data_IF_601681234306
#
_entry.id   IF_601681234306
#
_cell.length_a   1.000
_cell.length_b   1.000
_cell.length_c   1.000
_cell.angle_alpha   90.00
_cell.angle_beta   90.00
_cell.angle_gamma   90.00
#
_symmetry.space_group_name_H-M   'P 1'
#
loop_
_entity.id
_entity.type
_entity.pdbx_description
1 polymer ?
#
# COMPACT_ATOMS: atom_id res chain seq x y z
N UNK A 1 9.72 -7.56 4.67
CA UNK A 1 9.24 -6.42 6.19
C UNK A 1 10.91 -7.22 6.97
N UNK A 2 11.32 -8.11 6.83
CA UNK A 2 12.39 -8.90 7.58
C UNK A 2 13.50 -8.11 7.37
N UNK A 3 13.65 -7.62 6.00
CA UNK A 3 14.86 -7.41 5.43
C UNK A 3 15.27 -5.99 5.47
N UNK A 4 14.50 -5.18 6.36
CA UNK A 4 15.40 -3.75 6.53
C UNK A 4 15.82 -3.72 8.10
N UNK A 5 15.71 -4.96 9.09
CA UNK A 5 16.07 -5.15 10.33
C UNK A 5 17.12 -6.61 9.84
N UNK A 6 17.45 -6.73 9.22
CA UNK A 6 17.97 -7.82 8.77
C UNK A 6 19.54 -7.48 8.28
N UNK A 7 19.07 -6.06 7.35
CA UNK A 7 19.75 -5.22 6.48
C UNK A 7 20.97 -4.27 7.50
N UNK A 8 20.04 -3.91 8.29
CA UNK A 8 20.86 -3.44 9.13
C UNK A 8 21.54 -3.58 10.36
N UNK A 9 21.01 -4.96 10.77
CA UNK A 9 22.25 -6.09 11.13
C UNK A 9 23.34 -6.59 10.72
N UNK A 10 23.20 -6.98 8.98
CA UNK A 10 24.39 -6.92 8.26
C UNK A 10 25.36 -6.08 8.25
N UNK A 11 24.66 -4.68 7.75
CA UNK A 11 25.49 -3.59 8.00
C UNK A 11 26.45 -2.90 9.46
N UNK A 12 25.53 -3.24 10.21
CA UNK A 12 26.56 -3.46 11.59
C UNK A 12 27.67 -4.17 12.17
N UNK A 13 27.43 -5.60 11.19
CA UNK A 13 28.18 -6.49 11.32
C UNK A 13 29.32 -6.60 10.75
N UNK A 14 29.15 -6.75 9.21
CA UNK A 14 29.87 -6.25 7.92
C UNK A 14 29.77 -5.41 7.42
N UNK A 15 29.69 -4.32 7.64
CA UNK A 15 29.55 -2.91 6.68
C UNK A 15 28.59 -3.49 5.65
N UNK A 16 28.74 -1.82 5.32
CA UNK A 16 27.74 -1.64 3.73
C UNK A 16 28.20 -2.42 2.42
N UNK A 17 29.90 -2.55 2.15
CA UNK A 17 29.83 -3.43 0.99
C UNK A 17 29.82 -4.56 0.94
N UNK A 18 29.77 -5.78 2.63
CA UNK A 18 29.64 -6.55 2.42
C UNK A 18 27.52 -7.32 2.56
N UNK A 19 27.11 -6.10 3.12
CA UNK A 19 25.43 -6.14 2.47
C UNK A 19 25.05 -5.80 0.93
N UNK A 20 25.73 -5.32 0.54
CA UNK A 20 25.23 -4.73 -1.08
C UNK A 20 25.70 -6.00 -1.70
N UNK A 21 26.60 -6.49 -1.37
CA UNK A 21 27.32 -7.74 -2.24
C UNK A 21 26.17 -9.13 -1.56
N UNK A 22 25.76 -9.33 -0.72
CA UNK A 22 24.95 -10.02 -0.13
C UNK A 22 24.09 -9.79 -0.95
N UNK A 23 23.56 -8.61 -1.21
CA UNK A 23 21.63 -8.24 -1.68
C UNK A 23 22.09 -8.42 -3.39
N UNK A 24 23.03 -8.05 -3.95
CA UNK A 24 23.37 -8.28 -5.22
C UNK A 24 23.47 -10.06 -5.53
N UNK A 25 23.91 -10.78 -4.50
CA UNK A 25 24.22 -12.19 -5.26
C UNK A 25 22.25 -13.11 -4.62
N UNK A 26 21.34 -12.46 -3.92
CA UNK A 26 20.57 -12.92 -3.38
C UNK A 26 19.69 -12.66 -4.84
N UNK A 27 20.16 -11.25 -5.36
CA UNK A 27 19.34 -11.04 -7.04
C UNK A 27 19.53 -12.10 -8.12
N UNK A 28 21.13 -12.08 -7.95
CA UNK A 28 21.50 -13.19 -9.16
C UNK A 28 20.74 -14.84 -9.14
N UNK A 29 20.71 -15.00 -7.95
CA UNK A 29 19.91 -16.51 -7.53
C UNK A 29 18.08 -16.42 -7.79
N UNK A 30 17.68 -15.53 -7.65
CA UNK A 30 16.93 -15.22 -8.60
C UNK A 30 16.47 -15.26 -9.47
N UNK A 31 17.45 -14.64 -10.63
CA UNK A 31 17.71 -14.21 -11.90
C UNK A 31 17.85 -15.40 -12.52
N UNK A 32 18.57 -16.21 -11.70
CA UNK A 32 18.96 -17.78 -12.03
C UNK A 32 17.55 -18.48 -12.04
N UNK A 33 17.19 -18.66 -10.94
CA UNK A 33 15.54 -19.62 -10.81
C UNK A 33 14.66 -19.09 -11.67
N UNK A 34 14.09 -17.78 -11.70
CA UNK A 34 13.85 -17.78 -12.93
C UNK A 34 13.87 -18.08 -14.39
N UNK A 35 15.38 -17.65 -14.98
CA UNK A 35 15.57 -18.09 -15.73
C UNK A 35 15.34 -19.75 -16.50
N UNK A 36 15.52 -20.64 -15.19
CA UNK A 36 15.26 -21.67 -15.61
C UNK A 36 14.29 -22.64 -14.92
N UNK A 37 13.47 -22.17 -13.93
CA UNK A 37 11.65 -22.37 -13.79
C UNK A 37 10.78 -21.54 -13.90
N UNK A 38 10.79 -20.82 -14.63
CA UNK A 38 9.35 -19.98 -14.88
C UNK A 38 9.66 -20.36 -16.54
N UNK A 39 8.44 -21.21 -17.44
CA UNK A 39 8.30 -21.44 -18.46
C UNK A 39 7.51 -20.41 -19.11
N UNK A 40 7.59 -19.48 -19.66
CA UNK A 40 6.72 -18.53 -20.32
C UNK A 40 5.23 -19.29 -21.23
N UNK A 41 3.90 -19.16 -20.99
CA UNK A 41 2.99 -20.04 -21.68
C UNK A 41 3.67 -19.94 -23.62
N UNK A 42 3.82 -20.80 -24.01
CA UNK A 42 3.25 -20.48 -24.91
C UNK A 42 3.06 -19.73 -25.93
N UNK A 43 3.35 -18.21 -27.02
CA UNK A 43 2.70 -16.90 -26.92
C UNK A 43 1.39 -17.65 -28.09
N UNK A 44 0.28 -17.95 -27.12
CA UNK A 44 -0.93 -18.26 -27.92
C UNK A 44 -2.04 -16.93 -28.40
N UNK A 45 -1.32 -15.86 -28.31
CA UNK A 45 -1.51 -14.42 -28.34
C UNK A 45 -0.81 -14.01 -29.60
N UNK A 46 -1.98 -13.62 -30.48
CA UNK A 46 -1.24 -12.90 -31.91
C UNK A 46 -0.93 -12.11 -31.18
N UNK A 47 0.60 -11.34 -31.92
CA UNK A 47 1.12 -10.36 -31.63
C UNK A 47 -0.07 -9.27 -31.99
N UNK A 48 0.00 -8.22 -30.73
CA UNK A 48 -1.06 -7.67 -30.72
C UNK A 48 -0.68 -6.73 -31.31
N UNK A 49 -0.76 -5.64 -32.16
CA UNK A 49 -0.43 -4.78 -32.95
C UNK A 49 -0.14 -3.79 -31.97
N UNK A 50 0.99 -2.84 -32.08
CA UNK A 50 2.04 -2.09 -31.60
C UNK A 50 0.83 -1.22 -31.32
N UNK A 51 0.23 -0.77 -30.15
CA UNK A 51 -0.51 0.72 -29.72
C UNK A 51 0.27 1.38 -29.50
N UNK A 52 0.20 2.38 -29.86
CA UNK A 52 1.04 3.56 -29.39
C UNK A 52 1.08 3.97 -28.02
N UNK A 53 1.96 4.16 -27.06
CA UNK A 53 1.95 4.50 -25.68
C UNK A 53 0.62 5.27 -24.96
N UNK A 54 0.79 6.68 -25.71
CA UNK A 54 -0.59 7.68 -25.50
C UNK A 54 -1.87 6.67 -25.56
N UNK A 55 -2.26 5.95 -27.12
CA UNK A 55 -3.09 5.56 -26.97
C UNK A 55 -3.69 4.07 -25.86
N UNK A 56 -2.56 3.18 -25.17
CA UNK A 56 -2.58 2.71 -23.94
C UNK A 56 -2.60 3.22 -23.15
N UNK A 57 -2.09 4.29 -22.58
CA UNK A 57 -2.30 5.38 -21.30
C UNK A 57 -3.85 5.93 -21.68
N UNK A 58 -4.49 6.24 -22.37
CA UNK A 58 -5.52 6.81 -22.49
C UNK A 58 -7.04 5.80 -22.69
N UNK A 59 -6.61 4.20 -23.16
CA UNK A 59 -7.42 3.59 -23.04
C UNK A 59 -7.41 3.13 -21.19
N UNK A 60 -6.54 2.78 -20.34
CA UNK A 60 -6.49 2.68 -19.43
C UNK A 60 -7.15 3.59 -17.91
N UNK A 61 -6.72 5.05 -18.56
CA UNK A 61 -7.27 6.20 -17.78
C UNK A 61 -9.00 6.25 -18.07
N UNK A 62 -9.63 5.78 -19.35
CA UNK A 62 -11.11 5.81 -19.67
C UNK A 62 -11.78 3.93 -18.79
N UNK A 63 -10.93 3.21 -18.84
CA UNK A 63 -11.52 1.80 -17.94
C UNK A 63 -11.33 2.51 -16.32
N UNK A 64 -10.45 3.13 -16.16
CA UNK A 64 -10.09 3.32 -14.54
C UNK A 64 -11.24 4.79 -14.41
N UNK A 65 -11.88 5.50 -15.08
CA UNK A 65 -12.68 6.77 -15.73
C UNK A 65 -14.51 6.16 -15.28
N UNK A 66 -14.19 4.57 -15.42
CA UNK A 66 -16.03 4.01 -15.56
C UNK A 66 -15.32 3.15 -14.29
N UNK A 67 -14.90 2.26 -14.38
CA UNK A 67 -14.76 1.44 -12.97
C UNK A 67 -14.27 2.81 -11.41
N UNK A 68 -15.39 3.42 -11.05
CA UNK A 68 -15.81 4.23 -9.79
C UNK A 68 -15.25 3.49 -8.49
N UNK A 69 -15.20 2.37 -8.77
CA UNK A 69 -14.77 2.04 -7.37
C UNK A 69 -13.48 1.75 -7.03
N UNK A 70 -12.82 0.93 -8.58
CA UNK A 70 -11.27 1.76 -8.18
C UNK A 70 -10.64 2.44 -8.19
N UNK A 71 -11.48 3.22 -8.90
CA UNK A 71 -10.67 4.99 -9.01
C UNK A 71 -10.48 5.31 -7.31
N UNK A 72 -11.96 4.73 -6.62
CA UNK A 72 -11.71 5.62 -5.51
C UNK A 72 -10.72 4.84 -4.58
N UNK A 73 -11.12 3.63 -4.79
CA UNK A 73 -9.65 2.62 -3.87
C UNK A 73 -8.26 3.51 -4.16
N UNK A 74 -7.99 3.46 -5.28
CA UNK A 74 -6.80 4.03 -5.30
C UNK A 74 -6.67 5.54 -5.23
N UNK A 75 -7.42 6.36 -4.92
CA UNK A 75 -7.33 7.48 -4.48
C UNK A 75 -7.39 7.81 -3.30
N UNK A 76 -8.29 6.75 -1.80
CA UNK A 76 -8.01 6.35 -0.52
C UNK A 76 -6.42 6.21 -0.90
N UNK A 77 -5.97 4.84 -1.38
CA UNK A 77 -4.35 4.91 -1.16
C UNK A 77 -3.51 5.80 -1.69
N UNK A 78 -3.58 6.10 -2.58
CA UNK A 78 -2.54 7.41 -3.03
C UNK A 78 -2.47 8.74 -1.67
N UNK A 79 -3.54 8.73 -0.78
CA UNK A 79 -3.59 10.05 0.22
C UNK A 79 -3.72 9.31 0.96
N UNK A 80 -3.13 7.94 1.72
CA UNK A 80 -2.55 7.18 2.46
C UNK A 80 -1.10 7.16 2.35
N UNK A 81 -0.70 7.25 0.88
CA UNK A 81 1.15 7.01 1.18
C UNK A 81 1.50 8.62 0.85
N UNK A 82 0.21 9.59 0.74
CA UNK A 82 0.63 10.70 1.05
C UNK A 82 0.90 11.31 2.42
N UNK A 83 -0.21 11.08 3.28
CA UNK A 83 -0.11 11.32 4.70
C UNK A 83 1.35 10.29 5.18
N UNK A 84 1.52 9.19 5.01
CA UNK A 84 2.38 7.93 5.38
C UNK A 84 4.08 9.03 5.03
N UNK A 85 4.31 9.07 3.77
CA UNK A 85 5.46 9.77 3.30
C UNK A 85 5.34 11.41 4.07
N UNK A 86 4.46 12.26 4.25
CA UNK A 86 4.70 13.13 5.17
C UNK A 86 4.86 12.96 6.58
N UNK A 87 4.33 11.57 6.87
CA UNK A 87 4.88 11.50 8.06
C UNK A 87 6.38 11.44 8.40
N UNK A 88 6.88 10.40 7.62
CA UNK A 88 7.90 9.90 7.72
C UNK A 88 9.25 10.77 7.20
N UNK A 89 8.90 11.83 6.34
CA UNK A 89 10.60 12.44 5.75
C UNK A 89 9.79 14.04 6.80
N UNK A 90 8.79 14.21 7.47
CA UNK A 90 9.01 15.90 7.83
C UNK A 90 8.28 15.67 9.26
N UNK A 91 7.12 15.04 9.57
CA UNK A 91 6.45 14.86 11.08
C UNK A 91 7.13 14.49 12.08
N UNK A 92 7.66 13.20 11.59
CA UNK A 92 8.63 12.16 13.02
C UNK A 92 9.45 12.87 13.15
N UNK A 93 10.42 13.02 12.41
CA UNK A 93 11.77 13.47 12.69
C UNK A 93 12.07 14.72 13.24
N UNK A 94 10.82 15.91 13.13
CA UNK A 94 10.00 17.09 14.03
C UNK A 94 9.65 16.82 15.09
N UNK A 95 8.73 16.15 15.47
CA UNK A 95 8.62 15.66 16.56
C UNK A 95 9.21 15.06 17.24
N UNK A 96 10.28 13.96 16.66
CA UNK A 96 11.25 13.36 17.79
C UNK A 96 12.56 14.81 17.92
N UNK A 97 12.71 15.53 17.40
CA UNK A 97 13.58 17.21 17.50
C UNK A 97 13.38 18.14 18.06
N UNK A 98 11.61 18.31 18.23
CA UNK A 98 11.04 19.41 19.32
C UNK A 98 10.30 18.84 20.37
N UNK A 99 10.20 17.59 20.60
CA UNK A 99 9.21 17.09 21.70
C UNK A 99 9.68 16.18 22.19
N UNK A 100 10.56 14.93 21.53
CA UNK A 100 11.11 13.84 22.59
C UNK A 100 12.60 14.09 23.16
N UNK A 101 12.70 14.56 21.69
CA UNK A 101 14.60 15.07 22.43
C UNK A 101 15.55 14.44 22.22
N UNK A 102 14.89 12.98 21.99
CA UNK A 102 15.95 11.67 21.42
C UNK A 102 15.94 11.04 20.38
N UNK A 103 17.36 11.32 19.84
CA UNK A 103 17.29 10.14 18.34
C UNK A 103 16.87 9.35 17.69
N UNK A 104 16.72 8.16 18.90
CA UNK A 104 16.34 6.53 18.93
C UNK A 104 14.85 6.51 18.88
N UNK A 105 14.21 7.59 19.35
CA UNK A 105 12.71 7.94 19.16
C UNK A 105 12.19 7.39 17.44
N UNK A 106 12.99 8.03 16.55
CA UNK A 106 12.62 7.25 15.38
C UNK A 106 12.66 6.18 14.60
N UNK A 107 13.45 5.89 15.06
CA UNK A 107 13.99 4.14 14.85
C UNK A 107 13.22 3.45 15.37
N UNK A 108 12.65 3.66 17.07
CA UNK A 108 11.69 3.23 17.34
C UNK A 108 10.48 3.37 16.93
N UNK A 109 9.64 4.23 16.57
CA UNK A 109 8.73 4.79 15.40
C UNK A 109 8.49 3.60 14.66
N UNK A 110 9.27 4.07 13.61
CA UNK A 110 9.17 2.49 12.57
C UNK A 110 9.54 1.54 12.73
N UNK A 111 10.32 1.32 13.66
CA UNK A 111 10.36 -0.27 13.95
C UNK A 111 8.68 -0.53 14.44
N UNK A 112 8.19 0.15 15.24
CA UNK A 112 6.97 -0.08 15.71
C UNK A 112 5.74 -0.07 14.57
N UNK A 113 5.89 0.47 13.69
CA UNK A 113 5.11 0.70 12.13
C UNK A 113 5.48 -0.54 11.57
N UNK A 114 6.77 -0.92 11.52
CA UNK A 114 7.11 -2.32 10.51
C UNK A 114 6.38 -3.56 11.19
N UNK A 115 6.91 -3.74 12.75
CA UNK A 115 5.95 -4.68 13.66
C UNK A 115 4.70 -5.24 13.28
N UNK A 116 3.56 -3.81 13.13
CA UNK A 116 2.27 -3.78 13.43
C UNK A 116 2.20 -4.35 12.21
N UNK A 117 2.48 -3.27 10.81
CA UNK A 117 2.74 -4.48 9.28
C UNK A 117 2.79 -5.76 9.45
N UNK A 118 3.88 -6.31 10.02
CA UNK A 118 4.10 -7.53 9.76
C UNK A 118 3.20 -8.59 10.52
N UNK A 119 2.74 -7.88 11.63
CA UNK A 119 1.84 -8.66 12.35
C UNK A 119 0.38 -8.85 11.73
N UNK A 120 -0.30 -7.44 11.36
CA UNK A 120 -1.46 -7.38 10.07
C UNK A 120 -1.61 -8.15 8.78
N UNK A 121 0.06 -8.44 8.21
CA UNK A 121 0.04 -9.25 7.01
C UNK A 121 -0.33 -11.00 7.51
N UNK A 122 0.35 -11.21 8.62
CA UNK A 122 0.12 -12.42 9.11
C UNK A 122 -1.53 -12.57 9.76
N UNK A 123 -1.84 -11.61 10.10
CA UNK A 123 -3.44 -11.86 10.80
C UNK A 123 -4.33 -11.94 9.35
N UNK A 124 -4.04 -11.40 8.45
CA UNK A 124 -4.51 -11.09 7.30
C UNK A 124 -4.38 -12.55 6.31
N UNK A 125 -3.33 -13.09 5.94
CA UNK A 125 -2.91 -14.56 5.42
C UNK A 125 -3.90 -15.49 6.15
N UNK A 126 -4.29 -15.70 7.85
CA UNK A 126 -4.84 -16.62 8.16
C UNK A 126 -6.57 -16.24 8.59
N UNK A 127 -6.81 -15.06 8.61
CA UNK A 127 -8.52 -14.48 8.92
C UNK A 127 -8.91 -13.98 7.63
N UNK A 128 -7.83 -13.45 6.61
CA UNK A 128 -8.20 -12.68 5.94
C UNK A 128 -9.42 -13.51 4.69
N UNK A 129 -9.76 -14.39 4.76
CA UNK A 129 -10.29 -15.71 3.87
C UNK A 129 -11.78 -15.59 4.73
N UNK A 130 -11.74 -15.11 5.58
CA UNK A 130 -13.09 -15.15 6.80
C UNK A 130 -13.66 -14.04 6.98
N UNK A 131 -12.97 -12.76 6.66
CA UNK A 131 -12.89 -11.15 7.02
C UNK A 131 -13.94 -10.79 5.69
N UNK A 132 -15.14 -9.84 5.95
CA UNK A 132 -15.93 -8.93 4.89
C UNK A 132 -14.72 -8.12 4.36
N UNK A 133 -14.16 -8.55 3.63
CA UNK A 133 -13.32 -7.68 2.58
C UNK A 133 -13.13 -6.23 2.52
N UNK A 134 -14.37 -5.38 2.08
CA UNK A 134 -15.14 -4.10 2.44
C UNK A 134 -14.68 -3.48 3.66
N UNK A 135 -15.51 -4.39 4.76
CA UNK A 135 -15.26 -3.49 6.00
C UNK A 135 -13.59 -3.52 6.52
N UNK A 136 -12.48 -5.01 6.37
CA UNK A 136 -11.29 -4.94 6.68
C UNK A 136 -10.43 -3.72 5.54
N UNK A 137 -11.09 -3.42 4.59
CA UNK A 137 -10.24 -2.07 4.01
C UNK A 137 -10.83 -1.06 4.79
N UNK A 138 -11.92 -1.03 4.79
CA UNK A 138 -12.78 0.94 5.71
C UNK A 138 -11.92 0.67 7.11
N UNK A 139 -12.10 -0.20 7.58
CA UNK A 139 -11.61 -0.26 9.29
C UNK A 139 -9.96 -0.18 9.31
N UNK A 140 -9.21 -0.49 8.10
CA UNK A 140 -7.74 -0.43 7.69
C UNK A 140 -7.38 0.41 7.84
N UNK A 141 -7.86 1.15 6.81
CA UNK A 141 -7.62 2.42 6.05
C UNK A 141 -7.62 3.72 7.21
N UNK A 142 -8.64 3.35 7.97
CA UNK A 142 -9.09 4.65 8.78
C UNK A 142 -8.16 4.35 10.31
N UNK A 143 -7.66 3.20 10.34
CA UNK A 143 -7.01 2.86 11.84
C UNK A 143 -5.58 3.58 11.42
N UNK A 144 -5.15 2.99 9.96
CA UNK A 144 -3.80 3.38 9.77
C UNK A 144 -2.98 4.68 9.56
N UNK A 145 -3.97 5.85 9.01
CA UNK A 145 -3.57 7.05 8.98
C UNK A 145 -3.75 8.27 10.01
N UNK A 146 -5.36 8.85 10.00
CA UNK A 146 -5.75 9.47 10.99
C UNK A 146 -5.35 9.16 12.56
N UNK A 147 -5.54 8.21 13.12
CA UNK A 147 -5.17 8.29 14.63
C UNK A 147 -3.70 8.15 14.99
N UNK A 148 -2.58 7.46 14.24
CA UNK A 148 -1.03 8.34 14.14
C UNK A 148 -1.07 9.39 13.96
N UNK A 149 -1.08 10.78 13.34
CA UNK A 149 -1.42 11.72 13.08
C UNK A 149 -1.94 12.35 14.39
N UNK A 150 -2.78 12.06 14.91
CA UNK A 150 -3.44 12.60 16.61
C UNK A 150 -2.47 12.46 17.65
N UNK A 151 -1.83 10.71 17.35
CA UNK A 151 -0.82 10.84 18.70
C UNK A 151 -0.17 11.68 18.47
N UNK A 152 0.37 11.76 17.56
CA UNK A 152 1.90 12.60 17.18
C UNK A 152 1.26 13.75 17.75
N UNK A 153 -0.12 14.66 17.59
CA UNK A 153 -0.14 15.89 17.68
C UNK A 153 -0.79 16.40 19.13
N UNK A 154 -1.33 15.22 20.18
CA UNK A 154 -1.63 15.41 21.38
C UNK A 154 -0.90 14.84 22.62
N UNK A 155 0.09 13.76 21.61
CA UNK A 155 0.71 13.09 22.76
C UNK A 155 2.44 13.29 23.27
N UNK A 156 3.26 13.76 23.74
CA UNK A 156 4.74 13.78 23.85
C UNK A 156 5.04 12.57 24.65
N UNK A 157 4.09 11.11 25.03
CA UNK A 157 4.63 10.23 25.13
C UNK A 157 4.59 9.06 24.34
N UNK A 158 6.18 8.50 24.39
CA UNK A 158 6.66 7.75 23.61
C UNK A 158 5.71 6.49 23.35
N UNK A 159 5.82 5.79 24.63
CA UNK A 159 4.82 4.77 24.80
C UNK A 159 3.70 4.48 23.86
N UNK A 160 3.03 6.16 23.78
CA UNK A 160 1.43 5.69 23.49
C UNK A 160 1.83 6.35 21.95
N UNK A 161 2.44 7.29 21.66
CA UNK A 161 3.20 7.08 19.99
C UNK A 161 3.13 5.72 19.70
N UNK A 162 4.28 4.67 19.92
CA UNK A 162 4.67 3.17 19.69
C UNK A 162 3.17 2.63 19.55
N UNK A 163 2.36 2.70 20.56
CA UNK A 163 1.31 1.93 20.85
C UNK A 163 0.57 2.05 19.34
N UNK A 164 -0.36 3.51 19.48
CA UNK A 164 -0.78 3.94 18.24
C UNK A 164 -0.32 3.59 16.89
N UNK A 165 1.00 3.69 16.54
CA UNK A 165 1.54 3.53 15.54
C UNK A 165 1.68 2.06 14.98
N UNK A 166 1.86 1.02 15.65
CA UNK A 166 1.49 -0.31 15.76
C UNK A 166 0.71 -0.47 15.58
N UNK A 167 -0.20 -0.32 16.13
CA UNK A 167 -1.98 -0.45 15.37
C UNK A 167 -2.57 0.19 14.00
N UNK A 168 -1.94 1.13 13.52
CA UNK A 168 -2.05 1.81 12.36
C UNK A 168 -1.19 0.69 11.34
N UNK A 169 -0.15 0.31 11.83
CA UNK A 169 0.72 -0.76 11.09
C UNK A 169 0.19 -1.73 10.74
N UNK A 170 -0.73 -2.60 11.67
CA UNK A 170 -1.88 -3.42 11.28
C UNK A 170 -2.41 -3.52 10.28
N UNK A 171 -3.51 -2.17 10.40
CA UNK A 171 -4.29 -1.10 9.33
C UNK A 171 -3.94 -1.06 8.24
N UNK A 172 -2.87 -0.83 7.85
CA UNK A 172 -2.43 -0.49 6.65
C UNK A 172 -1.86 -1.46 5.82
N UNK A 173 -1.66 -2.83 6.88
CA UNK A 173 -1.44 -4.14 6.04
C UNK A 173 -2.63 -4.91 5.20
N UNK A 174 -3.58 -4.18 5.85
CA UNK A 174 -4.38 -5.11 4.79
C UNK A 174 -4.87 -4.49 3.30
N UNK A 175 -4.91 -3.03 3.04
CA UNK A 175 -4.94 -2.35 2.01
C UNK A 175 -4.32 -2.73 1.05
N UNK A 176 -3.25 -3.30 0.46
CA UNK A 176 -2.38 -3.72 -0.31
C UNK A 176 -2.82 -5.09 -0.99
N UNK A 177 -2.71 -5.94 -0.07
CA UNK A 177 -3.50 -7.07 -0.87
C UNK A 177 -4.57 -7.30 -1.88
N UNK A 178 -5.77 -6.27 -0.94
CA UNK A 178 -7.16 -6.06 -1.18
C UNK A 178 -7.23 -5.74 -2.50
N UNK A 179 -6.35 -4.09 -2.78
CA UNK A 179 -6.12 -4.05 -4.32
C UNK A 179 -5.79 -4.51 -5.42
N UNK A 180 -4.65 -5.11 -4.62
CA UNK A 180 -3.98 -6.60 -5.73
C UNK A 180 -5.03 -7.34 -6.33
N UNK A 181 -5.59 -7.95 -4.93
CA UNK A 181 -7.60 -8.89 -5.94
C UNK A 181 -8.38 -7.99 -6.61
N UNK A 182 -8.45 -6.76 -6.45
CA UNK A 182 -9.91 -5.99 -6.91
C UNK A 182 -8.95 -5.57 -8.37
N UNK A 183 -7.84 -5.26 -8.47
CA UNK A 183 -7.26 -5.06 -9.99
C UNK A 183 -7.03 -6.32 -10.65
N UNK A 184 -6.77 -7.03 -10.34
CA UNK A 184 -6.94 -8.69 -11.01
C UNK A 184 -8.32 -9.28 -11.43
N UNK A 185 -8.97 -8.87 -10.29
CA UNK A 185 -10.32 -9.90 -10.68
C UNK A 185 -11.35 -8.66 -11.48
N UNK A 186 -10.76 -7.62 -11.22
CA UNK A 186 -12.01 -6.16 -12.09
C UNK A 186 -11.42 -6.13 -13.37
N UNK A 187 -10.08 -5.74 -13.65
CA UNK A 187 -9.14 -5.58 -14.81
C UNK A 187 -9.31 -6.71 -15.83
N UNK A 188 -10.15 -6.17 -16.99
CA UNK A 188 -9.65 -7.92 -17.85
C UNK A 188 -8.63 -8.20 -18.86
N UNK A 189 -7.67 -9.61 -18.87
CA UNK A 189 -6.37 -9.71 -18.93
C UNK A 189 -5.72 -8.78 -19.99
N UNK A 190 -6.50 -8.70 -21.19
CA UNK A 190 -5.91 -7.57 -22.39
C UNK A 190 -5.64 -6.09 -21.52
N UNK A 191 -6.12 -5.53 -20.46
CA UNK A 191 -5.88 -4.12 -20.33
C UNK A 191 -4.80 -4.47 -18.99
N UNK A 192 -4.24 -5.86 -18.44
CA UNK A 192 -3.40 -5.94 -16.85
C UNK A 192 -3.00 -4.76 -16.90
N UNK A 193 -1.76 -5.20 -17.96
CA UNK A 193 -0.20 -4.09 -17.40
C UNK A 193 -0.81 -2.90 -17.53
N UNK A 194 -1.66 -2.25 -18.44
CA UNK A 194 -1.73 -0.71 -18.68
C UNK A 194 -2.75 -0.51 -17.41
N UNK A 195 -3.63 -1.00 -16.53
CA UNK A 195 -4.12 -0.40 -15.73
C UNK A 195 -3.51 -0.77 -14.40
N UNK A 196 -2.59 -1.80 -14.18
CA UNK A 196 -2.00 -2.10 -13.25
C UNK A 196 -1.14 -0.93 -13.18
N UNK A 197 -0.10 -0.61 -14.38
CA UNK A 197 1.05 0.33 -14.35
C UNK A 197 0.32 1.38 -13.88
N UNK A 198 -0.74 2.34 -14.38
CA UNK A 198 -1.44 3.62 -14.31
C UNK A 198 -1.99 3.27 -12.68
N UNK A 199 -2.26 2.15 -12.22
CA UNK A 199 -2.69 2.38 -10.80
C UNK A 199 -1.63 2.37 -9.88
N UNK A 200 -0.37 1.42 -10.31
CA UNK A 200 0.34 2.22 -9.32
C UNK A 200 1.14 3.37 -9.28
N UNK A 201 1.49 4.02 -10.37
CA UNK A 201 1.50 5.16 -10.63
C UNK A 201 0.88 6.22 -9.59
N UNK A 202 -0.87 6.12 -9.89
CA UNK A 202 -1.79 6.92 -9.02
C UNK A 202 -1.51 6.32 -7.77
N UNK A 203 -1.60 5.43 -7.48
CA UNK A 203 -0.97 5.35 -5.63
C UNK A 203 -0.10 5.97 -5.50
N UNK A 204 1.76 5.69 -6.47
CA UNK A 204 2.87 6.66 -5.42
C UNK A 204 2.59 7.94 -5.87
N UNK A 205 1.84 8.81 -6.78
CA UNK A 205 1.68 10.05 -6.86
C UNK A 205 1.59 10.93 -5.42
N UNK A 206 1.29 10.36 -4.10
CA UNK A 206 0.50 10.64 -3.33
C UNK A 206 2.13 11.31 -2.46
N UNK A 207 3.42 10.05 -2.82
CA UNK A 207 4.15 10.42 -1.92
C UNK A 207 5.28 11.86 -1.76
N UNK A 208 5.45 12.26 -3.38
CA UNK A 208 6.04 13.50 -3.37
C UNK A 208 5.24 14.56 -2.91
N UNK A 209 3.89 14.54 -3.26
CA UNK A 209 2.90 15.66 -2.78
C UNK A 209 2.77 15.62 -1.17
N UNK A 210 2.83 14.36 -0.73
CA UNK A 210 2.83 14.25 0.71
C UNK A 210 4.05 15.49 1.07
N UNK A 211 5.29 14.67 0.98
CA UNK A 211 6.53 15.56 1.39
C UNK A 211 6.38 16.51 1.18
N UNK A 212 6.33 17.28 0.26
CA UNK A 212 5.69 19.04 -0.23
C UNK A 212 4.71 19.66 0.92
N UNK A 213 3.82 18.84 1.00
CA UNK A 213 2.76 19.46 1.74
C UNK A 213 3.02 19.35 3.59
N UNK A 214 3.52 18.46 3.33
CA UNK A 214 4.18 18.04 4.77
C UNK A 214 5.10 19.07 5.38
N UNK A 215 5.97 19.49 4.67
CA UNK A 215 7.36 20.52 4.86
C UNK A 215 6.27 22.01 4.84
N UNK A 216 5.68 22.25 3.86
CA UNK A 216 4.90 23.34 3.57
C UNK A 216 3.48 23.65 4.97
N UNK A 217 2.96 22.69 5.59
CA UNK A 217 1.88 22.71 6.50
C UNK A 217 2.87 23.28 7.77
N UNK A 218 3.54 22.47 7.88
CA UNK A 218 5.07 22.72 9.06
C UNK A 218 5.55 24.72 9.09
N UNK A 219 5.95 24.47 7.83
CA UNK A 219 6.53 26.17 7.53
C UNK A 219 5.58 27.17 8.01
N UNK A 220 4.19 26.75 7.44
CA UNK A 220 3.13 27.70 7.72
C UNK A 220 2.17 28.00 8.57
N UNK A 221 2.15 26.65 9.67
CA UNK A 221 1.25 26.64 10.37
C UNK A 221 1.85 26.25 12.21
N UNK A 222 2.90 25.78 12.05
CA UNK A 222 4.09 25.16 13.02
C UNK A 222 3.50 23.42 12.85
N UNK A 223 4.08 22.55 13.57
CA UNK A 223 3.98 20.99 13.50
C UNK A 223 2.57 20.90 14.07
N UNK A 224 2.15 20.77 15.39
CA UNK A 224 0.67 20.42 15.87
C UNK A 224 -0.62 20.91 14.85
N UNK A 225 -0.76 21.95 14.60
CA UNK A 225 -1.70 22.36 13.27
C UNK A 225 -1.82 21.92 11.90
N UNK A 226 -0.45 21.52 11.97
CA UNK A 226 0.08 20.62 10.62
C UNK A 226 -0.60 19.28 10.19
N UNK A 227 -0.51 18.55 12.02
CA UNK A 227 -1.05 17.01 11.79
C UNK A 227 -2.13 16.94 11.98
N UNK A 228 -2.67 17.81 12.54
CA UNK A 228 -4.36 18.10 12.90
C UNK A 228 -4.50 18.48 11.58
N UNK A 229 -4.28 19.16 10.49
CA UNK A 229 -4.35 19.15 9.48
C UNK A 229 -4.76 17.85 8.47
N UNK A 230 -3.97 17.94 8.56
CA UNK A 230 -3.23 16.42 7.80
C UNK A 230 -4.54 15.46 8.34
N UNK A 231 -4.58 15.03 9.66
CA UNK A 231 -5.34 14.15 10.13
C UNK A 231 -6.50 14.23 9.96
N UNK A 232 -7.22 15.39 9.51
CA UNK A 232 -8.63 15.42 9.40
C UNK A 232 -8.45 15.45 7.55
N UNK A 233 -7.71 15.62 7.24
CA UNK A 233 -8.01 15.79 5.08
C UNK A 233 -7.98 13.83 5.63
N UNK A 234 -7.12 12.93 6.12
CA UNK A 234 -7.03 12.33 6.10
C UNK A 234 -8.22 11.13 6.38
N UNK A 235 -8.96 11.54 7.68
CA UNK A 235 -10.11 11.25 7.94
C UNK A 235 -10.67 11.40 7.01
N UNK A 236 -11.50 12.55 6.24
CA UNK A 236 -12.42 12.90 5.30
C UNK A 236 -11.91 11.91 3.96
N UNK A 237 -11.20 11.79 3.52
CA UNK A 237 -10.67 10.77 2.78
C UNK A 237 -10.56 9.56 2.60
N UNK A 238 -10.76 9.08 4.00
CA UNK A 238 -11.26 7.37 4.49
C UNK A 238 -12.56 7.37 4.66
N UNK A 239 -13.03 8.33 4.94
CA UNK A 239 -14.95 8.32 5.56
C UNK A 239 -15.73 8.67 4.45
N UNK A 240 -15.40 10.02 4.02
CA UNK A 240 -16.13 10.41 2.60
C UNK A 240 -16.61 9.47 1.39
N UNK A 241 -15.88 8.59 1.18
CA UNK A 241 -16.23 7.68 0.26
C UNK A 241 -17.33 6.63 1.03
N UNK A 242 -17.07 6.28 1.89
CA UNK A 242 -17.80 5.54 2.46
C UNK A 242 -19.10 5.54 3.02
N UNK A 243 -19.22 6.98 3.37
CA UNK A 243 -20.81 7.46 3.25
C UNK A 243 -21.63 7.30 2.00
N UNK A 244 -20.62 6.87 0.90
CA UNK A 244 -21.62 7.38 -0.73
C UNK A 244 -21.41 5.98 -1.19
N UNK A 245 -20.85 4.76 -0.89
CA UNK A 245 -20.77 3.48 -1.19
C UNK A 245 -21.54 2.60 -0.01
N UNK A 246 -22.55 2.44 -0.93
CA UNK A 246 -23.66 1.55 -0.47
C UNK A 246 -23.19 0.29 0.16
N UNK A 247 -23.39 -0.33 1.37
CA UNK A 247 -23.04 -1.49 1.77
C UNK A 247 -23.31 -2.85 1.29
N UNK A 248 -23.84 -2.48 -0.30
CA UNK A 248 -24.97 -3.91 -1.25
C UNK A 248 -23.21 -4.19 -2.18
N UNK A 249 -22.61 -3.25 -2.13
CA UNK A 249 -21.72 -3.57 -3.75
C UNK A 249 -20.71 -4.49 -3.11
N UNK A 250 -20.71 -5.75 -2.72
CA UNK A 250 -20.01 -6.95 -2.56
C UNK A 250 -18.76 -6.99 -3.68
N UNK A 251 -17.47 -7.02 -3.15
CA UNK A 251 -16.51 -7.09 -3.83
C UNK A 251 -16.93 -8.97 -4.13
N UNK A 252 -16.91 -9.33 -5.56
CA UNK A 252 -16.92 -10.70 -5.38
C UNK A 252 -16.29 -11.63 -4.66
N UNK A 253 -17.04 -12.98 -4.21
CA UNK A 253 -16.59 -13.77 -3.78
C UNK A 253 -15.37 -14.34 -4.45
N UNK A 254 -13.67 -14.65 -4.02
CA UNK A 254 -13.50 -15.54 -5.35
C UNK A 254 -13.77 -16.62 -5.81
N UNK A 255 -14.18 -16.97 -7.16
CA UNK A 255 -14.60 -17.57 -7.93
C UNK A 255 -13.70 -19.13 -7.53
N UNK A 256 -14.73 -19.88 -6.55
CA UNK A 256 -14.11 -21.47 -6.48
C UNK A 256 -13.87 -22.22 -7.44
N UNK A 257 -12.25 -22.64 -6.95
CA UNK A 257 -11.49 -23.46 -8.05
C UNK A 257 -12.80 -24.84 -8.22
N UNK A 258 -14.09 -25.30 -8.23
CA UNK A 258 -14.81 -25.97 -8.54
C UNK A 258 -15.18 -25.18 -9.69
N UNK A 259 -15.87 -23.63 -9.29
CA UNK A 259 -16.55 -22.90 -10.79
C UNK A 259 -15.81 -22.70 -11.57
N UNK A 260 -14.40 -22.69 -11.84
CA UNK A 260 -13.21 -22.53 -13.04
C UNK A 260 -13.45 -24.42 -13.49
N UNK A 261 -13.50 -25.34 -13.09
CA UNK A 261 -13.59 -26.54 -13.85
C UNK A 261 -15.17 -26.71 -14.72
N UNK A 262 -16.30 -26.20 -14.00
CA UNK A 262 -17.58 -26.12 -14.93
C UNK A 262 -17.64 -25.13 -16.04
N UNK A 263 -16.94 -23.79 -15.94
CA UNK A 263 -17.09 -23.29 -16.94
C UNK A 263 -16.20 -23.57 -18.16
N UNK A 264 -14.89 -24.47 -17.61
CA UNK A 264 -13.59 -24.98 -18.86
C UNK A 264 -15.00 -25.85 -19.61
N UNK A 265 -15.57 -27.08 -18.85
CA UNK A 265 -16.31 -28.09 -19.11
C UNK A 265 -17.83 -27.92 -19.69
N UNK A 266 -18.29 -26.39 -19.64
CA UNK A 266 -19.80 -25.86 -20.44
C UNK A 266 -19.45 -25.46 -21.68
N UNK A 267 -18.26 -24.78 -22.17
CA UNK A 267 -17.55 -25.04 -23.33
C UNK A 267 -17.81 -25.53 -24.43
N UNK A 268 -17.59 -26.45 -23.99
CA UNK A 268 -16.53 -27.73 -24.68
C UNK A 268 -18.17 -29.38 -25.22
N UNK A 269 -19.06 -28.53 -25.44
CA UNK A 269 -20.08 -29.59 -26.50
C UNK A 269 -20.76 -28.74 -27.51
N UNK A 270 -20.31 -30.03 -28.69
CA UNK A 270 -20.26 -29.50 -30.45
C UNK A 270 -21.47 -28.55 -30.90
#
# INVERSE_FOLDING_TARGET
LVGAGLGGLLIWWFGVTWALLIDAASFAVCAVLVGVLVRPPAATAAPAEPEGYLRALGGGFRYLGRDRMLLTMLLVISALNMVANASIAVYIPLWVADVLGNPAGLGLVLGAFSAGALLGNLLFTVLGPRLPRYLTFVVGAAASGAPRLLALALSEELPVVLAVTFLSGIGIAVVNPLLGVALYERVPAGLQTRVIGLAGSLAFVGLPVGALLGGWSVAAFGLVPALLAMAAACLLVTVLPLTRTSPTRTLPAPVSPDDREVRVSGSAVP
#
